data_IF_790461532569
#
_entry.id   IF_790461532569
#
_cell.length_a   1.000
_cell.length_b   1.000
_cell.length_c   1.000
_cell.angle_alpha   90.00
_cell.angle_beta   90.00
_cell.angle_gamma   90.00
#
_symmetry.space_group_name_H-M   'P 1'
#
loop_
_entity.id
_entity.type
_entity.pdbx_description
1 polymer ?
#
# COMPACT_ATOMS: atom_id res chain seq x y z
N UNK A 1 4.75 18.67 3.18
CA UNK A 1 3.15 19.14 3.30
C UNK A 1 2.35 18.02 2.85
N UNK A 2 2.40 17.93 1.63
CA UNK A 2 1.65 17.12 0.48
C UNK A 2 1.36 15.67 1.14
N UNK A 3 2.49 15.07 1.72
CA UNK A 3 2.65 14.01 1.76
C UNK A 3 1.88 13.19 3.44
N UNK A 4 1.70 14.10 4.39
CA UNK A 4 0.83 13.96 5.22
C UNK A 4 -0.99 13.63 5.17
N UNK A 5 -1.15 14.64 3.93
CA UNK A 5 -2.64 14.76 3.85
C UNK A 5 -2.90 13.75 3.15
N UNK A 6 -2.05 13.47 2.01
CA UNK A 6 -1.98 12.25 1.39
C UNK A 6 -1.90 10.53 1.93
N UNK A 7 -1.03 10.72 3.28
CA UNK A 7 -0.45 9.79 4.05
C UNK A 7 -2.27 9.39 4.81
N UNK A 8 -3.41 10.60 5.41
CA UNK A 8 -4.47 10.65 6.21
C UNK A 8 -5.81 10.67 5.37
N UNK A 9 -5.91 11.00 3.62
CA UNK A 9 -6.77 11.23 2.99
C UNK A 9 -6.53 10.89 1.86
N UNK A 10 -5.40 10.78 1.30
CA UNK A 10 -5.10 10.57 -0.22
C UNK A 10 -5.48 8.84 -0.59
N UNK A 11 -5.97 8.87 -1.66
CA UNK A 11 -5.81 7.74 -2.89
C UNK A 11 -4.63 6.82 -2.79
N UNK A 12 -4.20 5.97 -1.90
CA UNK A 12 -3.05 5.15 -1.86
C UNK A 12 -3.18 4.35 -3.47
N UNK A 13 -1.91 4.36 -3.91
CA UNK A 13 -1.68 3.28 -5.25
C UNK A 13 -0.40 2.68 -4.94
N UNK A 14 -0.62 1.51 -5.36
CA UNK A 14 0.92 0.35 -5.19
C UNK A 14 1.78 0.68 -5.99
N UNK A 15 3.03 0.90 -5.58
CA UNK A 15 4.22 0.71 -6.54
C UNK A 15 4.08 -0.78 -6.85
N UNK A 16 4.13 -0.66 -8.44
CA UNK A 16 4.35 -1.80 -9.01
C UNK A 16 6.35 -2.52 -8.76
N UNK A 17 6.77 -1.66 -8.56
CA UNK A 17 8.37 -2.23 -8.41
C UNK A 17 8.59 -2.10 -7.04
N UNK A 18 8.23 -1.78 -6.01
CA UNK A 18 7.70 -2.29 -4.26
C UNK A 18 7.11 -3.31 -3.93
N UNK A 19 6.67 -4.15 -5.02
CA UNK A 19 6.01 -5.72 -4.85
C UNK A 19 6.43 -6.71 -4.54
N UNK A 20 6.11 -6.89 -3.79
CA UNK A 20 6.56 -8.41 -3.03
C UNK A 20 5.72 -9.50 -2.07
N UNK A 21 6.30 -10.59 -1.69
CA UNK A 21 5.17 -11.64 -1.47
C UNK A 21 5.64 -11.34 0.36
N UNK A 22 4.68 -11.01 1.18
CA UNK A 22 4.96 -11.29 2.82
C UNK A 22 3.69 -12.34 3.37
N UNK A 23 3.97 -12.94 4.21
CA UNK A 23 2.93 -13.83 5.08
C UNK A 23 1.85 -14.34 4.13
N UNK A 24 2.22 -14.70 2.99
CA UNK A 24 0.63 -15.02 1.95
C UNK A 24 0.50 -14.06 1.23
N UNK A 25 0.73 -12.96 1.39
CA UNK A 25 -0.32 -11.64 0.83
C UNK A 25 0.36 -10.86 -0.34
N UNK A 26 0.17 -10.59 -0.98
CA UNK A 26 1.12 -9.90 -2.18
C UNK A 26 1.13 -8.00 -1.56
N UNK A 27 2.03 -7.67 -0.97
CA UNK A 27 2.40 -6.55 0.06
C UNK A 27 3.67 -5.26 -1.02
N UNK A 28 2.93 -3.75 -0.93
CA UNK A 28 3.63 -3.13 -1.67
C UNK A 28 3.87 -1.83 -0.52
N UNK A 29 4.35 -0.85 -1.58
CA UNK A 29 4.02 0.74 -1.10
C UNK A 29 3.82 1.59 -1.39
N UNK A 30 2.89 2.56 -0.89
CA UNK A 30 2.55 4.12 -1.94
C UNK A 30 3.49 4.45 -2.53
N UNK A 31 2.82 4.51 -3.88
CA UNK A 31 4.13 5.03 -4.99
C UNK A 31 4.20 6.52 -4.60
N UNK A 32 3.49 7.27 -3.77
CA UNK A 32 3.20 8.75 -3.43
C UNK A 32 4.28 8.65 -2.27
N UNK A 33 3.47 8.16 -1.32
CA UNK A 33 4.13 8.65 0.94
C UNK A 33 4.67 7.11 1.14
N UNK A 34 5.09 6.07 0.25
CA UNK A 34 5.92 5.53 1.05
C UNK A 34 4.82 4.12 2.01
N UNK A 35 3.93 4.37 1.93
CA UNK A 35 2.87 3.74 3.52
C UNK A 35 3.08 2.35 3.04
N UNK A 36 2.56 1.60 3.89
CA UNK A 36 2.54 -0.30 3.62
C UNK A 36 1.01 -0.18 2.62
N UNK A 37 1.10 -0.89 1.90
CA UNK A 37 0.03 -1.22 1.48
C UNK A 37 0.14 -3.33 1.21
N UNK A 38 -1.20 -3.59 1.10
CA UNK A 38 -1.13 -4.73 1.11
C UNK A 38 -2.55 -5.55 0.16
N UNK A 39 -2.30 -6.63 -0.63
CA UNK A 39 -3.21 -6.81 -1.73
C UNK A 39 -3.89 -8.37 -1.20
N UNK A 40 -5.11 -8.66 -0.45
CA UNK A 40 -5.83 -9.30 -0.03
C UNK A 40 -6.29 -10.14 -1.23
N UNK A 41 -6.40 -11.29 -1.32
CA UNK A 41 -7.04 -12.13 -2.37
C UNK A 41 -8.89 -11.99 -2.41
N UNK A 42 -8.76 -11.37 -4.36
CA UNK A 42 -10.27 -11.10 -4.12
C UNK A 42 -10.71 -9.71 -3.93
N UNK A 43 -9.80 -8.83 -3.07
CA UNK A 43 -9.95 -7.58 -3.18
C UNK A 43 -8.74 -6.49 -3.64
N UNK A 44 -9.40 -5.65 -3.64
CA UNK A 44 -8.52 -4.55 -4.06
C UNK A 44 -7.15 -3.98 -2.91
N UNK A 45 -6.20 -3.32 -3.79
CA UNK A 45 -5.27 -2.74 -2.80
C UNK A 45 -5.33 -2.13 -1.59
N UNK A 46 -5.49 -2.16 -0.45
CA UNK A 46 -5.45 -1.25 1.10
C UNK A 46 -4.28 -0.76 1.31
N UNK A 47 -4.39 0.56 1.79
CA UNK A 47 -3.16 0.95 2.77
C UNK A 47 -3.08 -0.08 4.35
N UNK A 48 -2.08 -0.50 4.79
CA UNK A 48 -1.98 -1.46 5.70
C UNK A 48 -1.00 -2.15 5.48
N UNK A 49 -0.78 -3.21 6.63
CA UNK A 49 -0.42 -4.12 6.79
C UNK A 49 -1.04 -5.84 7.08
N UNK A 50 -0.61 -6.80 6.30
CA UNK A 50 -1.60 -8.12 6.66
C UNK A 50 -1.68 -8.64 8.06
N UNK A 51 -1.87 -7.58 9.28
CA UNK A 51 -1.73 -8.66 10.30
C UNK A 51 -3.24 -8.92 11.17
#
# INVERSE_FOLDING_TARGET
MFDLLHRLFGTHVADPASNHWDRGHFASKCARCGRDMVRLPGLPWRAGRAD
#
